data_IF_289836391218
#
_entry.id   IF_289836391218
#
_cell.length_a   1.000
_cell.length_b   1.000
_cell.length_c   1.000
_cell.angle_alpha   90.00
_cell.angle_beta   90.00
_cell.angle_gamma   90.00
#
_symmetry.space_group_name_H-M   'P 1'
#
loop_
_entity.id
_entity.type
_entity.pdbx_description
1 polymer ?
#
# COMPACT_ATOMS: atom_id res chain seq x y z
N UNK A 1 10.21 4.61 -14.59
CA UNK A 1 9.31 5.53 -13.98
C UNK A 1 10.38 5.41 -12.22
N UNK A 2 10.84 6.16 -12.14
CA UNK A 2 11.81 6.48 -11.03
C UNK A 2 10.68 6.81 -9.90
N UNK A 3 9.82 5.34 -9.03
CA UNK A 3 8.87 5.70 -8.01
C UNK A 3 9.77 6.00 -5.99
N UNK A 4 10.65 6.15 -6.47
CA UNK A 4 11.77 5.78 -4.87
C UNK A 4 11.79 7.32 -4.99
N UNK A 5 11.38 8.53 -5.68
CA UNK A 5 11.57 10.01 -5.71
C UNK A 5 10.63 10.55 -4.92
N UNK A 6 8.90 9.69 -4.66
CA UNK A 6 8.13 9.60 -4.38
C UNK A 6 8.06 9.21 -2.69
N UNK A 7 8.73 8.43 -2.39
CA UNK A 7 8.58 7.75 -1.10
C UNK A 7 9.24 8.74 -0.45
N UNK A 8 8.71 9.60 0.67
CA UNK A 8 9.07 10.41 1.83
C UNK A 8 9.58 9.64 3.13
N UNK A 9 9.77 8.36 3.55
CA UNK A 9 10.22 8.09 4.63
C UNK A 9 10.94 6.51 4.51
N UNK A 10 12.18 5.79 4.41
CA UNK A 10 12.99 5.18 4.54
C UNK A 10 12.73 4.23 3.44
N UNK A 11 12.94 5.21 2.39
CA UNK A 11 12.73 4.32 0.86
C UNK A 11 13.75 3.42 0.60
N UNK A 12 14.82 2.71 1.14
CA UNK A 12 15.10 1.64 0.76
C UNK A 12 14.88 0.42 2.02
N UNK A 13 14.28 0.44 2.96
CA UNK A 13 12.88 -0.51 3.63
C UNK A 13 12.10 -0.39 2.58
N UNK A 14 11.17 0.79 2.35
CA UNK A 14 10.24 0.69 1.81
C UNK A 14 10.22 -0.75 0.00
N UNK A 15 11.31 0.00 -0.76
CA UNK A 15 11.35 -0.85 -1.71
C UNK A 15 11.80 -2.61 -1.49
N UNK A 16 12.19 -2.67 -0.46
CA UNK A 16 13.13 -3.95 0.00
C UNK A 16 11.95 -4.53 0.61
N UNK A 17 10.93 -3.93 1.10
CA UNK A 17 9.91 -5.07 1.47
C UNK A 17 8.73 -4.85 0.76
N UNK A 18 8.66 -3.94 -0.80
CA UNK A 18 8.06 -4.04 -1.64
C UNK A 18 7.91 -5.28 -2.51
N UNK A 19 9.67 -5.48 -2.65
CA UNK A 19 9.94 -6.74 -3.65
C UNK A 19 9.89 -8.04 -2.64
N UNK A 20 9.79 -7.68 -1.15
CA UNK A 20 9.84 -9.10 -1.14
C UNK A 20 7.91 -9.88 -0.54
N UNK A 21 7.10 -8.27 -0.80
CA UNK A 21 5.90 -9.05 -0.65
C UNK A 21 5.84 -9.41 -2.23
N UNK A 22 5.92 -8.60 -3.39
CA UNK A 22 5.57 -8.67 -4.35
C UNK A 22 6.35 -10.71 -4.90
N UNK A 23 7.51 -11.08 -4.41
CA UNK A 23 8.12 -11.79 -4.76
C UNK A 23 6.96 -13.28 -3.88
N UNK A 24 6.43 -13.19 -2.79
CA UNK A 24 5.77 -13.48 -2.08
C UNK A 24 4.36 -13.90 -2.58
N UNK A 25 3.90 -12.83 -3.30
CA UNK A 25 2.83 -12.60 -4.00
C UNK A 25 2.76 -13.24 -5.34
N UNK A 26 3.93 -13.58 -6.49
CA UNK A 26 4.33 -14.01 -7.70
C UNK A 26 4.31 -12.59 -8.59
N UNK A 27 3.86 -11.98 -8.21
CA UNK A 27 4.24 -10.38 -9.35
C UNK A 27 5.44 -9.77 -9.32
N UNK A 28 5.36 -9.19 -10.57
CA UNK A 28 6.86 -7.94 -10.51
C UNK A 28 6.07 -6.88 -9.80
N UNK A 29 7.23 -6.37 -8.85
CA UNK A 29 7.30 -5.21 -7.81
C UNK A 29 7.03 -4.24 -8.56
N UNK A 30 7.65 -3.65 -10.04
CA UNK A 30 7.01 -2.43 -10.63
C UNK A 30 5.97 -2.46 -10.68
N UNK A 31 5.11 -3.81 -11.34
CA UNK A 31 3.26 -3.70 -10.99
C UNK A 31 2.84 -3.15 -9.86
N UNK A 32 3.54 -3.86 -8.73
CA UNK A 32 3.09 -2.72 -7.22
C UNK A 32 2.96 -1.74 -7.13
N UNK A 33 4.24 -1.11 -7.94
CA UNK A 33 4.80 0.23 -7.17
C UNK A 33 3.60 0.96 -8.18
N UNK A 34 3.73 0.44 -9.88
CA UNK A 34 2.62 1.20 -10.07
C UNK A 34 1.09 1.66 -9.71
N UNK A 35 0.67 0.28 -8.83
CA UNK A 35 -1.14 0.59 -8.62
C UNK A 35 -0.77 0.99 -7.54
N UNK A 36 0.40 1.41 -6.82
CA UNK A 36 0.54 2.06 -5.50
C UNK A 36 0.35 3.78 -6.08
N UNK A 37 1.08 4.11 -6.63
CA UNK A 37 1.38 5.21 -7.28
C UNK A 37 0.30 5.86 -8.38
N UNK A 38 -0.78 5.14 -8.81
CA UNK A 38 -1.64 5.55 -9.71
C UNK A 38 -2.63 5.76 -8.21
N UNK A 39 -2.83 4.58 -7.14
CA UNK A 39 -3.63 5.33 -6.07
C UNK A 39 -3.58 6.00 -5.50
N UNK A 40 -2.40 6.83 -5.15
CA UNK A 40 -1.65 7.52 -3.94
C UNK A 40 -0.81 8.12 -3.95
N UNK A 41 -0.47 8.50 -5.42
CA UNK A 41 1.37 8.31 -5.84
C UNK A 41 2.31 8.10 -4.57
N UNK A 42 1.79 6.83 -3.54
CA UNK A 42 3.00 6.47 -3.14
C UNK A 42 3.01 7.51 -1.79
N UNK A 43 2.18 8.07 -1.60
CA UNK A 43 1.64 8.39 0.11
C UNK A 43 0.77 7.86 0.99
N UNK A 44 1.55 7.06 1.71
CA UNK A 44 0.63 6.44 2.77
C UNK A 44 -0.12 7.07 3.79
N UNK A 45 -0.23 8.64 3.63
CA UNK A 45 -1.39 9.64 4.80
C UNK A 45 -2.43 9.94 3.30
N UNK A 46 -2.48 9.91 1.83
CA UNK A 46 -3.39 9.92 1.55
C UNK A 46 -4.88 9.15 1.54
N UNK A 47 -5.94 10.37 1.50
CA UNK A 47 -7.29 10.67 1.46
C UNK A 47 -8.07 10.84 0.92
N UNK A 48 -8.90 9.82 0.24
CA UNK A 48 -10.02 10.33 -0.71
C UNK A 48 -11.14 11.08 0.22
N UNK A 49 -11.65 12.54 0.10
CA UNK A 49 -12.53 13.38 0.53
C UNK A 49 -14.07 12.92 0.30
N UNK A 50 -14.22 11.96 -0.91
CA UNK A 50 -15.90 11.48 -1.09
C UNK A 50 -15.74 10.20 -0.46
N UNK A 51 -14.70 8.93 -0.82
CA UNK A 51 -15.31 7.60 -0.39
C UNK A 51 -14.44 7.26 0.92
N UNK A 52 -13.38 8.23 1.42
CA UNK A 52 -12.34 8.05 2.51
C UNK A 52 -11.92 6.69 2.50
N UNK A 53 -11.67 6.26 0.81
CA UNK A 53 -10.41 5.39 0.66
C UNK A 53 -9.12 6.16 1.12
N UNK A 54 -8.17 5.36 1.75
CA UNK A 54 -6.79 6.08 2.42
C UNK A 54 -5.65 4.92 2.00
N UNK A 55 -4.95 5.60 2.66
CA UNK A 55 -3.31 4.59 2.25
C UNK A 55 -2.78 4.66 0.64
N UNK A 56 -1.81 3.53 0.43
CA UNK A 56 -0.90 3.34 -0.91
C UNK A 56 -1.79 2.73 -1.36
N UNK A 57 -2.64 1.76 -1.80
CA UNK A 57 -3.72 1.01 -2.19
C UNK A 57 -4.94 1.67 -2.03
N UNK A 58 -5.29 2.67 -1.32
CA UNK A 58 -6.77 3.07 -1.42
C UNK A 58 -7.68 2.11 -0.60
N UNK A 59 -7.13 1.80 0.50
CA UNK A 59 -8.14 0.76 1.33
C UNK A 59 -9.44 1.61 1.37
N UNK A 60 -10.32 1.04 1.22
CA UNK A 60 -11.54 1.28 1.18
C UNK A 60 -12.68 1.29 2.52
N UNK A 61 -13.37 1.87 2.87
CA UNK A 61 -13.67 2.17 5.11
C UNK A 61 -13.90 0.59 5.17
N UNK A 62 -15.02 0.06 4.10
CA UNK A 62 -15.20 -1.82 4.19
C UNK A 62 -14.55 -2.65 4.52
N UNK A 63 -13.41 -2.26 3.68
CA UNK A 63 -12.18 -3.49 3.44
C UNK A 63 -11.49 -2.99 4.69
N UNK A 64 -10.94 -2.08 5.18
CA UNK A 64 -10.33 -2.10 6.32
C UNK A 64 -10.93 -2.07 7.83
N UNK A 65 -12.09 -2.54 8.02
CA UNK A 65 -12.64 -3.04 8.79
C UNK A 65 -13.01 -4.84 8.76
N UNK A 66 -13.30 -5.16 7.67
CA UNK A 66 -13.17 -6.76 7.59
C UNK A 66 -11.32 -7.01 7.65
N UNK A 67 -10.48 -6.43 7.44
CA UNK A 67 -9.20 -6.40 8.19
C UNK A 67 -8.80 -6.19 9.31
N UNK A 68 -9.70 -5.66 10.37
CA UNK A 68 -9.32 -5.69 11.58
C UNK A 68 -9.18 -4.33 12.15
N UNK A 69 -9.13 -3.38 11.31
CA UNK A 69 -8.62 -2.06 11.55
C UNK A 69 -9.49 -0.98 10.79
N UNK A 70 -9.15 0.18 10.80
CA UNK A 70 -10.14 1.21 10.55
C UNK A 70 -9.31 2.13 8.92
N UNK A 71 -9.77 3.08 8.62
CA UNK A 71 -9.25 3.96 7.44
C UNK A 71 -8.35 5.40 8.43
N UNK A 72 -8.67 5.24 9.46
CA UNK A 72 -7.74 6.51 10.32
C UNK A 72 -6.45 5.81 11.06
N UNK A 73 -6.83 4.45 11.58
CA UNK A 73 -5.53 3.71 11.41
C UNK A 73 -4.57 3.79 10.63
N UNK A 74 -5.67 3.02 9.47
CA UNK A 74 -3.96 2.82 8.04
C UNK A 74 -3.57 4.15 8.08
N UNK A 75 -4.21 4.99 7.82
CA UNK A 75 -3.79 6.59 7.71
C UNK A 75 -1.93 6.99 9.00
N UNK A 76 -2.98 6.34 10.00
CA UNK A 76 -1.51 7.33 10.62
C UNK A 76 -0.29 6.30 10.69
N UNK A 77 -0.33 4.93 10.03
CA UNK A 77 0.82 4.27 9.65
C UNK A 77 1.85 4.62 8.62
N UNK A 78 3.15 4.15 8.62
CA UNK A 78 3.86 4.38 7.58
C UNK A 78 4.02 3.45 6.42
N UNK A 79 4.29 3.85 5.46
CA UNK A 79 4.11 3.22 4.01
C UNK A 79 4.90 1.61 4.31
N UNK A 80 6.00 1.54 5.23
CA UNK A 80 6.25 0.27 5.61
C UNK A 80 5.13 -0.81 6.02
N UNK A 81 4.70 -0.16 6.76
CA UNK A 81 3.79 -0.65 7.64
C UNK A 81 2.30 -1.72 6.76
N UNK A 82 2.01 -0.32 5.92
CA UNK A 82 0.81 -0.77 5.22
C UNK A 82 1.28 -1.29 4.07
N UNK A 83 2.68 -2.00 3.84
CA UNK A 83 2.77 -2.84 2.97
C UNK A 83 2.50 -4.37 3.40
N UNK A 84 2.26 -3.91 4.75
CA UNK A 84 1.69 -5.31 5.45
C UNK A 84 0.44 -5.70 4.79
N UNK A 85 0.00 -5.08 5.06
CA UNK A 85 -1.64 -4.85 4.65
C UNK A 85 -2.06 -4.66 3.11
N UNK A 86 -1.23 -4.41 2.50
CA UNK A 86 -1.05 -4.70 1.16
C UNK A 86 -0.79 -5.76 0.17
N UNK A 87 0.03 -6.42 1.44
CA UNK A 87 0.50 -8.32 1.08
C UNK A 87 -0.80 -8.57 1.90
N UNK A 88 -1.85 -9.04 2.98
CA UNK A 88 -2.64 -9.36 3.36
C UNK A 88 -3.92 -9.32 2.35
N UNK A 89 -4.42 -7.75 2.05
CA UNK A 89 -5.34 -7.65 1.18
C UNK A 89 -5.20 -8.18 -0.16
N UNK A 90 -3.99 -8.64 -1.01
CA UNK A 90 -3.50 -9.37 -2.20
C UNK A 90 -3.50 -10.76 -1.77
N UNK A 91 -3.24 -10.92 -0.76
CA UNK A 91 -2.48 -12.39 -0.97
C UNK A 91 -3.69 -13.71 -1.05
N UNK A 92 -4.86 -13.31 -0.91
CA UNK A 92 -6.41 -13.86 -1.65
C UNK A 92 -6.71 -14.74 -2.99
N UNK A 93 -5.66 -13.14 -3.74
CA UNK A 93 -5.76 -13.61 -5.38
C UNK A 93 -4.97 -13.95 -5.68
N UNK A 94 -3.56 -14.54 -5.28
CA UNK A 94 -2.36 -15.55 -5.86
C UNK A 94 -2.91 -16.64 -6.54
N UNK A 95 -3.09 -16.25 -7.73
CA UNK A 95 -2.73 -17.97 -8.26
C UNK A 95 -1.63 -18.83 -8.28
#
# INVERSE_FOLDING_TARGET
>A
MNFEEYIEEDKAGFVEKARAISCKLGIDPNWLMYVMYFESRLNPKARNPRSKATGLIQFMPRTAISMGTTVDKIRSMSGIEQLDLVYEYLRPYKS
#
